data_IF_707945660106
#
_entry.id   IF_707945660106
#
_cell.length_a   1.000
_cell.length_b   1.000
_cell.length_c   1.000
_cell.angle_alpha   90.00
_cell.angle_beta   90.00
_cell.angle_gamma   90.00
#
_symmetry.space_group_name_H-M   'P 1'
#
loop_
_entity.id
_entity.type
_entity.pdbx_description
1 polymer ?
#
# COMPACT_ATOMS: atom_id res chain seq x y z
N UNK A 1 -7.96 -7.64 -12.32
CA UNK A 1 -8.16 -7.00 -10.83
C UNK A 1 -9.60 -6.93 -10.79
N UNK A 2 -9.83 -7.43 -10.00
CA UNK A 2 -11.49 -7.86 -9.33
C UNK A 2 -11.70 -6.37 -8.51
N UNK A 3 -12.58 -5.72 -8.82
CA UNK A 3 -13.42 -4.67 -8.08
C UNK A 3 -14.31 -5.50 -6.90
N UNK A 4 -14.10 -5.17 -5.22
CA UNK A 4 -14.97 -5.48 -4.28
C UNK A 4 -15.94 -4.38 -4.43
N UNK A 5 -17.17 -5.27 -4.28
CA UNK A 5 -18.64 -4.62 -4.66
C UNK A 5 -19.06 -4.01 -3.29
N UNK A 6 -19.76 -2.33 -3.18
CA UNK A 6 -20.47 -2.19 -2.06
C UNK A 6 -19.58 -1.47 -1.02
N UNK A 7 -17.85 -0.96 -1.34
CA UNK A 7 -17.52 -0.63 -0.64
C UNK A 7 -17.44 1.31 -1.31
N UNK A 8 -17.31 1.91 0.52
CA UNK A 8 -17.51 3.33 0.10
C UNK A 8 -16.19 4.00 -0.48
N UNK A 9 -15.88 4.38 -1.41
CA UNK A 9 -14.78 5.41 -2.46
C UNK A 9 -14.72 6.83 -2.08
N UNK A 10 -13.45 7.14 -1.27
CA UNK A 10 -13.58 8.65 -1.18
C UNK A 10 -13.35 9.32 -2.76
N UNK A 11 -13.68 10.08 -2.82
CA UNK A 11 -13.12 11.07 -4.60
C UNK A 11 -12.42 12.21 -4.26
N UNK A 12 -12.74 12.55 -3.05
CA UNK A 12 -11.68 14.11 -2.66
C UNK A 12 -13.16 15.25 -2.47
N UNK A 13 -12.93 16.60 -1.42
CA UNK A 13 -13.61 17.27 -1.05
C UNK A 13 -15.28 16.86 -0.39
N UNK A 14 -14.70 15.54 0.68
CA UNK A 14 -16.02 15.31 1.23
C UNK A 14 -16.89 14.37 0.35
N UNK A 15 -15.98 13.77 -0.96
CA UNK A 15 -17.24 12.78 -1.76
C UNK A 15 -17.01 11.15 -1.38
N UNK A 16 -17.60 11.05 -1.55
CA UNK A 16 -17.56 9.41 -1.58
C UNK A 16 -18.78 8.47 -2.17
N UNK A 17 -18.18 7.72 -2.95
CA UNK A 17 -19.66 6.70 -4.04
C UNK A 17 -18.99 5.17 -3.69
N UNK A 18 -20.37 4.55 -3.69
CA UNK A 18 -20.27 3.04 -4.18
C UNK A 18 -18.70 2.53 -5.61
N UNK A 19 -18.23 1.46 -4.42
CA UNK A 19 -17.25 0.40 -5.57
C UNK A 19 -18.11 0.06 -6.83
N UNK A 20 -19.00 -0.46 -6.94
CA UNK A 20 -20.20 -1.05 -7.98
C UNK A 20 -20.87 -0.15 -8.05
N UNK A 21 -21.04 1.07 -7.72
CA UNK A 21 -21.53 2.24 -8.65
C UNK A 21 -20.77 2.87 -9.55
N UNK A 22 -19.72 2.69 -9.13
CA UNK A 22 -18.25 3.53 -10.29
C UNK A 22 -17.91 2.53 -11.59
N UNK A 23 -19.04 3.13 -12.58
CA UNK A 23 -18.12 2.68 -14.04
C UNK A 23 -17.45 2.47 -14.92
N UNK A 24 -17.19 3.76 -14.22
CA UNK A 24 -15.69 4.25 -15.39
C UNK A 24 -15.13 5.19 -14.65
N UNK A 25 -13.64 5.30 -15.02
CA UNK A 25 -12.62 6.80 -14.72
C UNK A 25 -12.02 7.54 -15.65
N UNK A 26 -12.28 8.57 -15.69
CA UNK A 26 -11.22 9.43 -17.06
C UNK A 26 -10.09 10.68 -16.31
N UNK A 27 -8.85 10.17 -16.58
CA UNK A 27 -8.06 11.50 -15.95
C UNK A 27 -8.26 12.57 -16.80
N UNK A 28 -8.15 13.93 -15.84
CA UNK A 28 -8.61 14.78 -16.68
C UNK A 28 -7.29 15.66 -17.12
N UNK A 29 -6.64 15.86 -17.97
CA UNK A 29 -5.60 16.35 -18.77
C UNK A 29 -5.42 18.15 -18.83
N UNK A 30 -5.27 18.54 -19.75
CA UNK A 30 -5.21 19.78 -19.75
C UNK A 30 -6.11 20.91 -19.36
N UNK A 31 -5.92 21.79 -18.73
CA UNK A 31 -7.08 23.12 -18.30
C UNK A 31 -7.41 22.19 -17.63
N UNK A 32 -7.05 21.44 -16.23
CA UNK A 32 -7.00 21.01 -15.09
C UNK A 32 -7.69 22.44 -13.96
N UNK A 33 -8.10 22.62 -13.90
CA UNK A 33 -8.58 23.65 -12.33
C UNK A 33 -7.65 23.15 -10.76
N UNK A 34 -7.77 23.57 -9.97
CA UNK A 34 -7.57 23.24 -8.58
C UNK A 34 -8.45 22.10 -8.37
N UNK A 35 -7.74 21.16 -7.89
CA UNK A 35 -8.42 20.16 -7.20
C UNK A 35 -9.36 18.90 -8.09
N UNK A 36 -9.11 19.16 -9.47
CA UNK A 36 -9.69 18.26 -10.44
C UNK A 36 -8.45 17.22 -11.42
N UNK A 37 -8.42 15.98 -10.92
CA UNK A 37 -7.90 14.96 -11.39
C UNK A 37 -8.51 13.64 -12.16
N UNK A 38 -9.84 13.56 -12.08
CA UNK A 38 -10.33 12.28 -12.35
C UNK A 38 -12.11 13.00 -12.68
N UNK A 39 -12.34 12.47 -13.73
CA UNK A 39 -13.79 12.07 -13.83
C UNK A 39 -14.01 10.39 -13.66
N UNK A 40 -15.62 10.98 -12.74
CA UNK A 40 -15.59 9.46 -12.26
C UNK A 40 -17.67 9.66 -12.46
N UNK A 41 -17.79 8.19 -13.33
CA UNK A 41 -18.68 8.22 -13.97
C UNK A 41 -19.47 6.74 -13.23
N UNK A 42 -20.54 7.59 -12.88
CA UNK A 42 -21.38 6.30 -11.75
C UNK A 42 -22.71 6.02 -12.45
N UNK A 43 -22.77 4.69 -12.16
CA UNK A 43 -24.27 4.11 -13.11
C UNK A 43 -25.80 5.05 -12.77
N UNK A 44 -25.85 5.40 -11.86
CA UNK A 44 -27.04 6.07 -11.59
C UNK A 44 -27.20 7.78 -11.82
N UNK A 45 -26.27 8.17 -12.62
CA UNK A 45 -25.92 9.64 -12.85
C UNK A 45 -25.38 10.50 -14.16
N UNK A 46 -25.76 10.55 -14.61
CA UNK A 46 -25.77 11.24 -16.20
C UNK A 46 -24.57 12.33 -16.04
N UNK A 47 -24.05 13.00 -14.93
CA UNK A 47 -23.08 13.82 -15.17
C UNK A 47 -21.81 13.08 -14.27
N UNK A 48 -20.68 13.33 -15.02
CA UNK A 48 -19.44 12.24 -13.83
C UNK A 48 -18.96 13.39 -13.07
N UNK A 49 -18.67 12.99 -11.60
CA UNK A 49 -18.20 13.30 -10.86
C UNK A 49 -16.86 13.88 -10.69
N UNK A 50 -16.71 15.24 -10.66
CA UNK A 50 -15.18 15.55 -10.29
C UNK A 50 -14.39 15.07 -9.35
N UNK A 51 -13.32 14.33 -9.29
CA UNK A 51 -12.78 13.49 -7.91
C UNK A 51 -11.11 14.29 -8.31
N UNK A 52 -10.74 14.59 -6.88
CA UNK A 52 -9.68 15.23 -6.44
C UNK A 52 -8.44 14.62 -6.55
N UNK A 53 -8.33 13.15 -6.58
CA UNK A 53 -7.72 12.21 -6.74
C UNK A 53 -7.37 11.66 -7.88
N UNK A 54 -6.56 11.19 -8.70
CA UNK A 54 -5.78 10.21 -9.28
C UNK A 54 -6.68 9.10 -10.18
N UNK A 55 -7.02 8.18 -11.07
CA UNK A 55 -7.59 6.99 -11.42
C UNK A 55 -6.98 6.04 -10.53
N UNK A 56 -5.55 6.03 -10.77
CA UNK A 56 -4.55 5.19 -10.21
C UNK A 56 -5.11 5.11 -8.41
N UNK A 57 -5.48 5.99 -7.72
CA UNK A 57 -5.59 6.21 -6.35
C UNK A 57 -6.94 5.47 -5.86
N UNK A 58 -7.84 6.15 -6.91
CA UNK A 58 -9.43 5.63 -6.84
C UNK A 58 -9.51 4.16 -6.95
N UNK A 59 -9.18 3.87 -7.97
CA UNK A 59 -8.82 1.99 -8.63
C UNK A 59 -8.27 1.15 -7.46
N UNK A 60 -7.16 1.56 -6.47
CA UNK A 60 -6.63 0.74 -5.85
C UNK A 60 -7.16 0.78 -4.40
N UNK A 61 -8.19 1.72 -4.31
CA UNK A 61 -9.09 1.87 -3.28
C UNK A 61 -10.42 1.13 -3.73
N UNK A 62 -10.69 0.84 -4.58
CA UNK A 62 -11.99 0.10 -5.42
C UNK A 62 -11.46 -1.72 -5.04
N UNK A 63 -10.35 -2.20 -5.41
CA UNK A 63 -9.68 -2.68 -5.33
C UNK A 63 -9.10 -3.88 -3.79
N UNK A 64 -8.47 -3.25 -2.85
CA UNK A 64 -7.62 -3.24 -1.63
C UNK A 64 -8.47 -3.34 -0.65
N UNK A 65 -9.02 -4.64 -0.24
CA UNK A 65 -10.19 -4.68 1.00
C UNK A 65 -9.40 -3.66 2.46
N UNK A 66 -10.32 -3.37 3.22
CA UNK A 66 -9.89 -2.71 4.43
C UNK A 66 -9.39 -3.57 5.32
N UNK A 67 -9.93 -4.63 5.11
CA UNK A 67 -9.67 -6.29 5.90
C UNK A 67 -8.59 -6.28 5.62
N UNK A 68 -7.78 -6.50 4.30
CA UNK A 68 -6.53 -6.57 3.84
C UNK A 68 -5.79 -5.92 4.49
N UNK A 69 -6.10 -4.50 4.26
CA UNK A 69 -4.77 -3.72 4.72
C UNK A 69 -4.96 -3.78 6.12
N UNK A 70 -5.94 -3.86 6.66
CA UNK A 70 -5.77 -4.12 8.35
C UNK A 70 -4.99 -4.99 8.71
N UNK A 71 -5.00 -6.33 7.90
CA UNK A 71 -4.92 -7.35 8.54
C UNK A 71 -2.87 -7.64 7.69
N UNK A 72 -2.66 -6.94 6.58
CA UNK A 72 -1.34 -6.51 6.17
C UNK A 72 -0.92 -5.81 7.19
N UNK A 73 -1.32 -4.38 7.81
CA UNK A 73 -0.69 -3.73 8.87
C UNK A 73 -0.13 -4.71 9.83
N UNK A 74 -1.21 -5.86 10.61
CA UNK A 74 -0.95 -6.40 11.83
C UNK A 74 -0.14 -7.66 11.44
N UNK A 75 -0.02 -8.19 10.19
CA UNK A 75 0.86 -9.12 10.07
C UNK A 75 2.07 -8.43 10.06
N UNK A 76 2.49 -7.09 9.42
CA UNK A 76 3.44 -6.72 9.78
C UNK A 76 4.41 -6.04 10.83
N UNK A 77 3.32 -4.96 11.66
CA UNK A 77 3.60 -5.52 13.59
C UNK A 77 4.08 -6.54 14.11
N UNK A 78 3.47 -7.69 13.64
CA UNK A 78 3.51 -9.59 14.04
C UNK A 78 4.78 -9.48 13.65
N UNK A 79 5.55 -9.24 12.38
CA UNK A 79 6.62 -9.64 11.91
C UNK A 79 7.48 -8.91 12.35
N UNK A 80 7.38 -7.44 12.41
CA UNK A 80 8.40 -6.81 12.90
C UNK A 80 8.63 -6.88 14.61
N UNK A 81 8.02 -7.35 15.99
CA UNK A 81 7.99 -7.86 17.07
C UNK A 81 8.63 -8.75 17.11
N UNK A 82 8.56 -10.06 15.98
CA UNK A 82 9.35 -10.70 15.66
C UNK A 82 10.81 -10.81 15.38
N UNK A 83 11.01 -10.06 14.87
CA UNK A 83 12.95 -9.51 14.33
C UNK A 83 13.36 -8.80 15.38
N UNK A 84 12.74 -8.32 16.16
CA UNK A 84 12.97 -7.65 17.57
C UNK A 84 12.93 -8.68 18.40
N UNK A 85 12.44 -9.18 18.44
CA UNK A 85 12.61 -10.88 19.62
C UNK A 85 13.76 -11.51 19.40
N UNK A 86 13.55 -12.00 18.17
CA UNK A 86 15.04 -12.64 17.49
C UNK A 86 16.24 -11.32 17.76
N UNK A 87 16.28 -10.63 17.80
CA UNK A 87 17.44 -9.40 18.03
C UNK A 87 17.71 -9.67 19.16
N UNK A 88 17.11 -9.29 20.36
CA UNK A 88 17.19 -9.81 21.79
C UNK A 88 18.01 -11.16 22.18
N UNK A 89 17.84 -12.23 20.93
CA UNK A 89 18.19 -13.46 21.77
C UNK A 89 19.61 -13.72 21.89
N UNK A 90 20.10 -13.43 23.21
CA UNK A 90 21.30 -13.99 23.79
C UNK A 90 21.98 -15.36 23.02
N UNK A 91 23.76 -14.65 23.49
CA UNK A 91 24.27 -14.99 22.55
C UNK A 91 24.40 -16.69 22.50
N UNK A 92 24.26 -17.58 24.09
CA UNK A 92 24.21 -18.78 24.11
C UNK A 92 22.65 -19.00 23.56
N UNK A 93 21.97 -18.40 23.67
CA UNK A 93 20.40 -18.86 22.93
C UNK A 93 20.79 -18.81 21.11
N UNK A 94 21.45 -18.26 20.97
CA UNK A 94 21.56 -17.96 19.50
C UNK A 94 22.33 -19.10 18.55
N UNK A 95 23.26 -19.26 19.50
CA UNK A 95 24.49 -20.58 19.26
C UNK A 95 23.86 -21.69 19.35
N UNK A 96 22.43 -22.16 20.49
CA UNK A 96 21.95 -23.80 20.41
C UNK A 96 20.88 -23.68 19.53
N UNK A 97 20.39 -22.52 19.02
CA UNK A 97 19.65 -22.28 17.75
C UNK A 97 20.38 -23.11 16.46
N UNK A 98 21.41 -22.48 16.08
CA UNK A 98 22.05 -22.90 15.20
C UNK A 98 22.97 -24.02 15.28
N UNK A 99 23.40 -24.62 16.34
CA UNK A 99 24.28 -25.92 16.63
C UNK A 99 23.44 -26.94 16.20
N UNK A 100 21.89 -26.75 17.32
CA UNK A 100 21.02 -27.79 17.63
C UNK A 100 20.08 -28.04 16.74
N UNK A 101 19.37 -26.63 16.71
CA UNK A 101 18.06 -26.35 15.92
C UNK A 101 18.13 -26.34 14.36
N UNK A 102 19.09 -26.21 13.72
CA UNK A 102 19.48 -25.75 12.07
C UNK A 102 18.82 -24.35 12.10
N UNK A 103 18.88 -23.48 13.01
CA UNK A 103 17.86 -22.38 13.11
C UNK A 103 19.06 -21.07 12.87
N UNK A 104 19.68 -20.54 11.90
CA UNK A 104 20.44 -19.70 11.58
C UNK A 104 19.71 -18.46 11.76
N UNK A 105 19.64 -17.70 12.77
CA UNK A 105 19.02 -16.65 13.31
C UNK A 105 19.20 -15.30 12.79
N UNK A 106 20.18 -15.27 12.17
CA UNK A 106 20.24 -13.70 10.82
C UNK A 106 20.18 -13.52 9.81
N UNK A 107 20.10 -15.31 9.26
CA UNK A 107 19.03 -15.70 7.63
C UNK A 107 17.67 -14.89 8.14
N UNK A 108 17.27 -15.58 8.89
CA UNK A 108 15.86 -15.09 9.12
C UNK A 108 15.40 -13.62 9.75
N UNK A 109 16.59 -13.37 10.03
CA UNK A 109 15.82 -11.59 10.20
C UNK A 109 16.26 -10.72 9.02
N UNK A 110 17.41 -11.00 8.21
CA UNK A 110 17.44 -10.67 7.31
C UNK A 110 16.55 -10.97 5.98
N UNK A 111 15.65 -12.23 6.07
CA UNK A 111 14.54 -12.72 5.00
C UNK A 111 13.66 -11.70 5.81
N UNK A 112 13.38 -11.87 6.91
CA UNK A 112 11.51 -10.93 7.41
C UNK A 112 11.82 -9.38 7.11
N UNK A 113 13.25 -9.03 7.56
CA UNK A 113 13.10 -7.33 7.25
C UNK A 113 12.92 -7.18 5.96
N UNK A 114 13.14 -8.05 4.53
CA UNK A 114 13.21 -7.89 3.41
C UNK A 114 11.59 -8.12 3.02
N UNK A 115 10.51 -8.89 3.77
CA UNK A 115 9.33 -8.61 3.83
C UNK A 115 8.73 -7.42 3.87
N UNK A 116 9.08 -6.48 4.71
CA UNK A 116 8.79 -5.61 5.71
C UNK A 116 9.16 -4.26 4.62
N UNK A 117 10.25 -4.14 3.93
CA UNK A 117 10.82 -3.40 3.03
C UNK A 117 9.57 -2.81 1.55
N UNK A 118 8.80 -1.95 1.52
CA UNK A 118 8.20 -1.67 0.21
C UNK A 118 8.70 -1.43 -0.81
N UNK A 119 8.40 -2.20 -2.01
CA UNK A 119 8.95 -1.93 -3.52
C UNK A 119 9.25 -0.57 -3.76
N UNK A 120 10.10 -0.17 -4.09
CA UNK A 120 10.04 1.19 -4.28
C UNK A 120 11.13 2.09 -3.31
N UNK A 121 11.35 2.08 -2.45
CA UNK A 121 12.34 2.28 -1.85
C UNK A 121 14.01 2.98 -2.41
N UNK A 122 14.63 1.46 -2.58
CA UNK A 122 15.77 1.09 -2.87
C UNK A 122 16.28 2.74 -3.88
N UNK A 123 15.31 3.11 -4.85
CA UNK A 123 15.97 4.14 -5.95
C UNK A 123 16.01 5.74 -5.46
N UNK A 124 15.97 5.78 -4.12
CA UNK A 124 16.24 7.62 -3.71
C UNK A 124 18.09 7.89 -3.19
N UNK A 125 18.74 6.74 -3.18
CA UNK A 125 19.92 7.11 -2.90
C UNK A 125 21.12 6.86 -4.24
N UNK A 126 20.93 7.74 -5.54
CA UNK A 126 21.91 8.28 -6.11
C UNK A 126 21.21 8.64 -7.17
N UNK A 127 21.02 10.46 -6.65
CA UNK A 127 21.00 12.07 -7.52
C UNK A 127 21.51 12.47 -7.31
N UNK A 128 23.25 12.50 -7.68
CA UNK A 128 23.77 13.69 -7.49
C UNK A 128 23.30 14.84 -8.55
N UNK A 129 22.92 15.92 -7.53
CA UNK A 129 22.31 17.36 -8.54
C UNK A 129 23.10 17.66 -9.85
N UNK A 130 22.04 17.42 -10.48
CA UNK A 130 22.80 17.89 -12.15
C UNK A 130 21.56 18.85 -12.03
N UNK A 131 22.07 20.28 -11.75
CA UNK A 131 21.68 21.50 -12.17
C UNK A 131 22.66 22.94 -12.45
N UNK A 132 23.48 22.56 -13.60
CA UNK A 132 23.94 23.74 -14.29
C UNK A 132 23.20 24.63 -14.63
#
# INVERSE_FOLDING_TARGET
MEIKPGRMVYLGYGKYWRSDDIVGLNPIGEGRGPGRRTEVFAAQRSEALIASRSERAILQDMVTAPEEIFRMEEARTVVGDLIDALADLSPLLRRVLTTEGHFEVEKWEERLRALLTPPGEEEKSDQPGLFA
#
